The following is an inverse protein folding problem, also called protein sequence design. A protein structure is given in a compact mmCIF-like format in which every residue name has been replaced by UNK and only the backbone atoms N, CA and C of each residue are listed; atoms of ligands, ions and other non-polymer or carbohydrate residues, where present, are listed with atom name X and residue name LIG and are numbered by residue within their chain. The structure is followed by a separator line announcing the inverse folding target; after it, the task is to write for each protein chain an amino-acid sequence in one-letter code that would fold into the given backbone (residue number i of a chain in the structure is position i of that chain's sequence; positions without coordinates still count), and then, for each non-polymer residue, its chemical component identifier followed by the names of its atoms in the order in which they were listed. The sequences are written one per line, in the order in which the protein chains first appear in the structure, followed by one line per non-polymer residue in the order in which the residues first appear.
data_IF_633380813081
#
_entry.id   IF_633380813081
#
_cell.length_a   1.000
_cell.length_b   1.000
_cell.length_c   1.000
_cell.angle_alpha   90.00
_cell.angle_beta   90.00
_cell.angle_gamma   90.00
#
_symmetry.space_group_name_H-M   'P 1'
#
loop_
_entity.id
_entity.type
_entity.pdbx_description
1 polymer ?
#
# COMPACT_ATOMS: atom_id res chain seq x y z
N UNK A 1 -3.88 -2.31 -29.35
CA UNK A 1 -4.96 -2.09 -28.40
C UNK A 1 -6.66 -1.62 -29.10
N UNK A 2 -7.25 -2.63 -28.50
CA UNK A 2 -8.82 -3.31 -28.75
C UNK A 2 -9.21 -3.64 -27.48
N UNK A 3 -10.85 -3.59 -27.51
CA UNK A 3 -11.17 -3.94 -26.54
C UNK A 3 -11.48 -5.59 -26.07
N UNK A 4 -11.10 -6.59 -27.13
CA UNK A 4 -10.75 -7.30 -26.04
C UNK A 4 -9.06 -8.07 -25.47
N UNK A 5 -8.72 -7.05 -26.01
CA UNK A 5 -7.34 -6.67 -24.95
C UNK A 5 -7.95 -6.16 -23.64
N UNK A 6 -8.43 -5.00 -23.75
CA UNK A 6 -8.96 -4.20 -22.46
C UNK A 6 -9.66 -4.68 -21.58
N UNK A 7 -10.55 -5.87 -22.38
CA UNK A 7 -11.05 -7.30 -21.06
C UNK A 7 -10.30 -7.86 -20.98
N UNK A 8 -9.32 -8.33 -21.39
CA UNK A 8 -8.49 -9.74 -21.03
C UNK A 8 -7.52 -8.72 -19.97
N UNK A 9 -6.96 -7.91 -19.65
CA UNK A 9 -6.02 -7.21 -18.93
C UNK A 9 -6.92 -6.97 -17.62
N UNK A 10 -8.42 -6.56 -17.92
CA UNK A 10 -9.40 -6.15 -16.88
C UNK A 10 -9.73 -7.33 -15.94
N UNK A 11 -9.63 -8.27 -16.70
CA UNK A 11 -10.10 -9.94 -16.00
C UNK A 11 -9.15 -10.67 -15.57
N UNK A 12 -7.34 -10.15 -15.60
CA UNK A 12 -6.53 -10.84 -15.22
C UNK A 12 -5.94 -10.64 -13.68
N UNK A 13 -6.29 -11.64 -13.11
CA UNK A 13 -5.83 -12.50 -12.16
C UNK A 13 -4.64 -12.97 -10.72
N UNK A 14 -3.64 -12.43 -12.36
CA UNK A 14 -2.01 -12.44 -11.91
C UNK A 14 -1.17 -11.54 -11.50
N UNK A 15 -1.99 -9.92 -11.17
CA UNK A 15 -1.12 -9.17 -10.91
C UNK A 15 -1.08 -7.87 -12.27
N UNK A 16 -1.04 -8.88 -13.29
CA UNK A 16 -0.35 -7.84 -14.59
C UNK A 16 -1.98 -6.98 -14.75
N UNK A 17 -3.28 -7.26 -14.15
CA UNK A 17 -4.18 -6.39 -14.51
C UNK A 17 -3.95 -4.64 -14.62
N UNK A 18 -5.42 -4.08 -14.91
CA UNK A 18 -5.31 -2.59 -14.25
C UNK A 18 -5.37 -2.48 -12.95
N UNK A 19 -4.61 -1.57 -12.54
CA UNK A 19 -4.55 -0.93 -11.16
C UNK A 19 -5.25 -0.08 -10.13
N UNK A 20 -5.40 0.90 -11.84
CA UNK A 20 -6.92 2.05 -11.62
C UNK A 20 -7.44 2.55 -12.81
N UNK A 21 -8.83 2.39 -12.54
CA UNK A 21 -9.74 2.47 -13.63
C UNK A 21 -9.01 3.70 -15.14
N UNK A 22 -8.70 4.88 -14.67
CA UNK A 22 -8.19 5.63 -15.26
C UNK A 22 -6.76 4.99 -16.08
N UNK A 23 -6.54 4.00 -16.29
CA UNK A 23 -5.73 3.30 -17.18
C UNK A 23 -6.10 2.45 -18.16
N UNK A 24 -7.74 1.66 -17.63
CA UNK A 24 -8.56 1.30 -19.10
C UNK A 24 -9.04 2.58 -19.77
N UNK A 25 -9.39 3.47 -19.00
CA UNK A 25 -9.84 4.85 -19.69
C UNK A 25 -9.19 5.44 -21.10
N UNK A 26 -7.80 5.14 -20.48
CA UNK A 26 -6.68 5.88 -21.38
C UNK A 26 -6.29 4.26 -22.39
N UNK A 27 -6.82 3.38 -22.38
CA UNK A 27 -6.74 2.46 -23.48
C UNK A 27 -7.87 2.64 -24.23
N UNK A 28 -9.29 2.75 -23.82
CA UNK A 28 -10.26 3.06 -24.33
C UNK A 28 -9.97 3.88 -25.68
N UNK A 29 -9.52 5.40 -25.22
CA UNK A 29 -8.99 6.37 -26.14
C UNK A 29 -8.14 5.96 -27.23
N UNK A 30 -6.96 5.35 -26.59
CA UNK A 30 -6.12 4.80 -27.31
C UNK A 30 -6.88 4.14 -29.24
N UNK A 31 -7.78 2.97 -28.44
CA UNK A 31 -8.68 2.70 -29.43
C UNK A 31 -8.81 3.57 -30.10
N UNK A 32 -9.64 4.54 -30.16
CA UNK A 32 -10.58 5.38 -30.74
C UNK A 32 -9.41 5.94 -31.82
N UNK A 33 -7.95 6.46 -30.92
CA UNK A 33 -7.19 7.58 -31.36
C UNK A 33 -6.67 6.95 -32.64
N UNK A 34 -6.20 5.39 -32.33
CA UNK A 34 -5.75 4.31 -33.20
C UNK A 34 -6.53 3.64 -34.61
N UNK A 35 -8.15 3.88 -34.08
CA UNK A 35 -8.94 4.00 -35.55
C UNK A 35 -8.92 5.03 -36.01
N UNK A 36 -8.96 6.18 -35.47
CA UNK A 36 -8.61 7.62 -36.64
C UNK A 36 -7.20 7.72 -37.05
N UNK A 37 -6.62 7.61 -36.85
CA UNK A 37 -5.22 7.25 -36.95
C UNK A 37 -4.79 6.59 -38.55
N UNK A 38 -5.36 5.44 -38.33
CA UNK A 38 -4.83 4.76 -39.66
C UNK A 38 -5.83 4.27 -40.38
N UNK A 39 -7.35 4.74 -40.06
CA UNK A 39 -8.17 5.19 -41.35
C UNK A 39 -8.50 6.94 -41.80
N UNK A 40 -9.08 6.79 -43.41
CA UNK A 40 -9.08 7.72 -43.63
C UNK A 40 -9.99 8.46 -43.05
N UNK A 41 -10.03 9.91 -43.42
CA UNK A 41 -11.53 11.00 -42.30
C UNK A 41 -12.50 10.25 -42.97
N UNK A 42 -12.64 10.17 -44.33
CA UNK A 42 -14.11 10.59 -44.50
C UNK A 42 -14.33 8.53 -44.80
N UNK A 43 -13.84 7.57 -44.12
CA UNK A 43 -14.44 6.35 -43.74
C UNK A 43 -15.29 6.02 -42.74
N UNK A 44 -15.98 5.13 -42.57
CA UNK A 44 -17.42 5.31 -41.98
C UNK A 44 -16.36 4.95 -40.52
N UNK A 45 -15.22 4.23 -40.68
CA UNK A 45 -14.01 3.54 -39.55
C UNK A 45 -13.95 4.85 -38.40
N UNK A 46 -13.28 5.82 -39.30
CA UNK A 46 -12.68 7.03 -38.58
C UNK A 46 -13.94 8.28 -38.14
N UNK A 47 -15.50 7.77 -39.26
CA UNK A 47 -16.23 8.79 -38.49
C UNK A 47 -17.27 7.88 -37.24
N UNK A 48 -17.44 6.87 -37.44
CA UNK A 48 -17.87 6.03 -36.40
C UNK A 48 -16.90 5.97 -34.88
N UNK A 49 -15.26 6.35 -35.14
CA UNK A 49 -14.27 6.35 -33.72
C UNK A 49 -14.26 7.41 -32.99
N UNK A 50 -14.92 8.74 -33.59
CA UNK A 50 -14.87 9.88 -33.28
C UNK A 50 -15.85 9.82 -33.21
N UNK A 51 -17.13 9.69 -33.21
CA UNK A 51 -18.48 9.62 -32.88
C UNK A 51 -18.91 8.95 -31.15
N UNK A 52 -17.67 7.31 -31.23
CA UNK A 52 -18.07 6.73 -30.08
C UNK A 52 -17.12 7.86 -29.11
N UNK A 53 -15.68 7.60 -29.29
CA UNK A 53 -14.88 8.72 -28.57
C UNK A 53 -15.37 9.86 -27.70
N UNK A 54 -16.28 10.82 -28.33
CA UNK A 54 -16.87 11.66 -28.00
C UNK A 54 -18.41 11.10 -26.99
N UNK A 55 -19.24 10.19 -27.34
CA UNK A 55 -20.27 9.72 -26.02
C UNK A 55 -19.32 8.99 -25.06
N UNK A 56 -17.99 8.27 -25.31
CA UNK A 56 -17.34 7.77 -24.16
C UNK A 56 -16.66 9.20 -23.28
N UNK A 57 -16.59 10.33 -23.84
CA UNK A 57 -15.80 11.46 -22.65
C UNK A 57 -17.08 11.62 -21.76
N UNK A 58 -18.47 12.13 -22.76
CA UNK A 58 -19.37 12.67 -22.11
C UNK A 58 -20.07 11.46 -20.77
N UNK A 59 -19.86 10.24 -21.17
CA UNK A 59 -20.13 9.35 -19.87
C UNK A 59 -19.24 9.00 -18.90
N UNK A 60 -17.63 9.32 -19.35
CA UNK A 60 -16.67 9.54 -18.53
C UNK A 60 -16.65 10.44 -17.25
N UNK A 61 -17.17 11.61 -18.19
CA UNK A 61 -17.08 12.75 -16.94
C UNK A 61 -18.47 12.72 -16.05
N UNK A 62 -19.70 11.79 -16.47
CA UNK A 62 -20.72 11.53 -15.92
C UNK A 62 -20.15 10.56 -14.02
N UNK A 63 -18.82 9.74 -14.46
CA UNK A 63 -18.08 8.76 -14.31
C UNK A 63 -17.46 9.54 -12.74
N UNK A 64 -16.63 10.36 -13.49
CA UNK A 64 -15.39 10.76 -12.66
C UNK A 64 -15.53 11.20 -11.03
N UNK A 65 -17.02 12.06 -10.78
CA UNK A 65 -17.09 12.02 -9.29
C UNK A 65 -17.09 10.64 -8.69
N UNK A 66 -17.85 9.90 -8.70
CA UNK A 66 -17.33 8.20 -8.27
C UNK A 66 -16.00 7.91 -8.83
N UNK A 67 -15.80 7.78 -9.32
CA UNK A 67 -14.15 7.40 -9.72
C UNK A 67 -13.32 8.21 -8.80
N UNK A 68 -13.05 9.96 -8.29
CA UNK A 68 -12.31 10.36 -7.68
C UNK A 68 -13.04 10.30 -6.02
N UNK A 69 -13.43 10.20 -5.85
CA UNK A 69 -14.52 9.75 -4.49
C UNK A 69 -14.01 8.22 -4.07
N UNK A 70 -14.10 7.37 -4.82
CA UNK A 70 -13.45 6.03 -4.53
C UNK A 70 -11.86 5.75 -4.74
N UNK A 71 -11.11 6.44 -5.06
CA UNK A 71 -10.17 6.67 -5.25
C UNK A 71 -9.40 7.48 -3.87
N UNK A 72 -10.74 8.37 -3.80
CA UNK A 72 -9.85 9.47 -1.80
C UNK A 72 -10.12 8.20 -1.01
N UNK A 73 -11.37 7.74 -1.34
CA UNK A 73 -11.25 6.37 0.23
C UNK A 73 -10.60 5.15 0.15
N UNK A 74 -10.05 5.05 -1.12
CA UNK A 74 -9.00 3.57 -0.89
C UNK A 74 -7.40 4.71 -0.60
N UNK A 75 -7.18 5.52 -0.65
CA UNK A 75 -5.58 6.01 -0.14
C UNK A 75 -5.65 6.34 1.38
N UNK A 76 -7.59 7.16 1.71
CA UNK A 76 -7.90 7.03 3.28
C UNK A 76 -7.48 5.66 3.94
N UNK A 77 -8.02 4.56 2.82
CA UNK A 77 -7.61 2.80 4.01
C UNK A 77 -6.90 2.30 3.95
N UNK A 78 -6.09 2.78 2.73
CA UNK A 78 -4.62 2.68 2.72
C UNK A 78 -3.44 3.33 4.00
N UNK A 79 -3.78 4.90 4.23
CA UNK A 79 -3.34 5.28 5.00
C UNK A 79 -3.62 4.82 6.38
N UNK A 80 -4.78 4.69 6.39
CA UNK A 80 -5.51 4.00 8.42
C UNK A 80 -4.64 2.72 7.92
N UNK A 81 -4.56 1.86 7.17
CA UNK A 81 -4.07 0.28 7.94
C UNK A 81 -2.40 0.87 7.85
N UNK A 82 -1.71 1.24 7.05
CA UNK A 82 -0.41 2.19 7.30
C UNK A 82 -0.38 2.38 8.76
N UNK A 83 -0.90 3.43 9.48
CA UNK A 83 -0.84 4.03 10.42
C UNK A 83 -0.98 2.50 11.38
N UNK A 84 -2.28 2.07 11.59
CA UNK A 84 -2.51 0.41 12.26
C UNK A 84 -1.54 0.00 12.43
N UNK A 85 -0.70 -0.18 11.25
CA UNK A 85 0.75 -1.05 11.51
C UNK A 85 1.68 -0.46 11.99
N UNK A 86 1.94 0.91 11.80
CA UNK A 86 3.02 1.10 12.70
C UNK A 86 2.62 1.18 14.42
N UNK A 87 1.23 1.48 14.87
CA UNK A 87 0.98 1.41 16.43
C UNK A 87 1.65 0.03 16.70
N UNK A 88 0.58 -0.76 16.22
CA UNK A 88 0.93 -2.06 16.41
C UNK A 88 2.29 -2.36 16.85
N UNK A 89 3.31 -1.87 15.74
CA UNK A 89 5.18 -2.28 15.48
C UNK A 89 5.10 -1.51 16.83
N UNK A 90 5.12 -0.22 16.95
CA UNK A 90 5.41 0.85 18.31
C UNK A 90 4.89 0.02 20.04
N UNK A 91 3.58 -0.83 19.40
CA UNK A 91 3.21 -0.80 20.86
C UNK A 91 4.28 -2.49 21.23
N UNK A 92 4.55 -3.53 20.06
CA UNK A 92 5.22 -4.84 20.06
C UNK A 92 6.94 -4.53 21.02
N UNK A 93 7.39 -2.73 20.24
CA UNK A 93 8.78 -2.74 20.73
C UNK A 93 8.77 -1.79 22.18
N UNK A 94 7.53 -1.43 22.13
CA UNK A 94 7.02 -0.97 24.06
C UNK A 94 7.37 -2.04 25.17
N UNK A 95 6.47 -3.04 24.52
CA UNK A 95 6.32 -4.09 25.21
C UNK A 95 7.90 -4.86 25.42
N UNK A 96 8.49 -5.13 23.89
CA UNK A 96 10.05 -5.72 24.67
C UNK A 96 10.86 -5.01 25.15
N UNK A 97 10.98 -3.69 25.27
CA UNK A 97 11.63 -2.43 26.52
C UNK A 97 11.28 -2.59 27.40
N UNK A 98 9.92 -2.77 27.79
CA UNK A 98 9.84 -3.31 29.34
C UNK A 98 9.95 -4.53 29.84
N UNK A 99 9.87 -5.62 29.09
CA UNK A 99 10.35 -6.78 29.43
C UNK A 99 11.57 -7.02 29.74
N UNK A 100 12.27 -6.23 28.68
CA UNK A 100 14.47 -6.56 29.29
C UNK A 100 14.36 -5.72 30.08
N UNK A 101 13.74 -4.41 30.48
CA UNK A 101 13.89 -3.15 31.82
C UNK A 101 13.45 -4.45 33.21
N UNK A 102 12.62 -5.04 33.06
CA UNK A 102 12.26 -6.12 34.46
C UNK A 102 13.41 -7.08 34.33
N UNK A 103 13.66 -7.41 33.30
CA UNK A 103 15.20 -8.85 33.13
C UNK A 103 16.63 -7.57 34.06
N UNK A 104 16.49 -6.80 33.17
CA UNK A 104 17.68 -6.23 33.62
C UNK A 104 17.80 -5.65 35.75
N UNK A 105 16.43 -5.29 35.87
CA UNK A 105 15.94 -4.93 37.69
C UNK A 105 16.60 -6.13 38.19
N UNK A 106 16.13 -7.67 37.74
CA UNK A 106 16.42 -8.78 38.63
C UNK A 106 17.53 -9.17 38.54
N UNK A 107 18.85 -8.62 37.52
CA UNK A 107 20.22 -8.86 37.25
C UNK A 107 20.56 -8.11 38.45
N UNK A 108 20.13 -6.94 38.35
CA UNK A 108 20.42 -5.52 39.26
C UNK A 108 20.49 -6.42 40.84
N UNK A 109 19.33 -6.67 41.40
CA UNK A 109 19.24 -7.32 42.71
C UNK A 109 20.47 -8.43 42.82
N UNK A 110 19.76 -9.08 41.93
CA UNK A 110 20.95 -9.91 42.00
C UNK A 110 22.71 -9.96 42.19
N UNK A 111 23.21 -9.27 41.71
CA UNK A 111 24.34 -8.85 41.32
C UNK A 111 24.58 -7.61 42.82
N UNK A 112 23.71 -6.66 43.09
CA UNK A 112 23.87 -6.47 45.16
C UNK A 112 23.86 -7.42 46.02
N UNK A 113 23.06 -8.57 45.81
CA UNK A 113 22.97 -9.86 46.78
C UNK A 113 24.47 -10.66 46.74
N UNK A 114 25.21 -10.98 45.91
CA UNK A 114 26.45 -11.09 45.37
C UNK A 114 27.76 -10.31 45.89
N UNK A 115 27.46 -8.89 45.93
CA UNK A 115 28.20 -8.08 46.41
C UNK A 115 28.33 -8.18 48.01
N UNK A 116 26.91 -8.16 48.41
CA UNK A 116 27.12 -8.20 49.91
C UNK A 116 27.44 -9.26 50.46
N UNK A 117 27.38 -10.98 49.62
CA UNK A 117 27.92 -12.05 50.25
C UNK A 117 29.66 -11.83 50.15
N UNK A 118 29.83 -11.26 49.22
CA UNK A 118 31.59 -11.49 49.01
C UNK A 118 32.17 -10.43 49.86
N UNK A 119 31.56 -9.51 50.04
CA UNK A 119 31.48 -8.60 51.28
C UNK A 119 31.69 -8.87 52.53
N UNK A 120 30.88 -9.64 53.23
CA UNK A 120 30.88 -10.18 54.27
C UNK A 120 31.73 -11.47 54.09
N UNK A 121 31.98 -11.89 52.95
CA UNK A 121 33.07 -13.02 52.94
C UNK A 121 34.42 -13.02 53.39
N UNK A 122 35.00 -11.43 53.02
CA UNK A 122 36.22 -10.90 52.86
C UNK A 122 36.24 -9.99 54.16
N UNK A 123 35.17 -9.50 54.95
CA UNK A 123 35.52 -9.09 56.49
C UNK A 123 35.70 -10.40 57.39
N UNK A 124 35.10 -11.29 57.19
CA UNK A 124 35.69 -12.79 57.97
C UNK A 124 36.80 -12.96 57.39
N UNK A 125 37.81 -13.11 56.58
CA UNK A 125 38.68 -13.62 56.04
C UNK A 125 39.59 -12.78 55.88
N UNK A 126 40.44 -11.41 56.69
CA UNK A 126 40.92 -10.76 56.09
C UNK A 126 42.14 -11.07 54.89
N UNK A 127 42.75 -10.97 54.50
CA UNK A 127 44.21 -10.76 53.80
C UNK A 127 45.07 -10.97 54.11
N UNK A 128 45.92 -12.27 55.07
CA UNK A 128 47.28 -11.51 55.70
C UNK A 128 48.15 -10.91 55.29
#
# INVERSE_FOLDING_TARGET
MDFSTIKNQMEAKDGTGYKHIREICADVRLVFKNAMKYNDEKSDVHVMAKTLLAKFEEKWLQLLPKVTEEETRREEEEAEAQLALQVAQEAAQAKMARDLSNELYEVDVILEELREMVLKRCRLHPPK
#
